data_IF_422297785307
#
_entry.id   IF_422297785307
#
_cell.length_a   1.000
_cell.length_b   1.000
_cell.length_c   1.000
_cell.angle_alpha   90.00
_cell.angle_beta   90.00
_cell.angle_gamma   90.00
#
_symmetry.space_group_name_H-M   'P 1'
#
loop_
_entity.id
_entity.type
_entity.pdbx_description
1 polymer ?
#
# COMPACT_ATOMS: atom_id res chain seq x y z
N UNK A 1 24.09 -4.60 -22.78
CA UNK A 1 23.40 -5.32 -22.62
C UNK A 1 23.72 -6.74 -22.57
N UNK A 2 22.85 -7.67 -21.72
CA UNK A 2 23.06 -8.83 -21.55
C UNK A 2 21.62 -9.62 -21.19
N UNK A 3 21.54 -11.17 -21.88
CA UNK A 3 20.29 -11.85 -21.24
C UNK A 3 20.49 -12.94 -20.72
N UNK A 4 20.43 -13.46 -19.89
CA UNK A 4 20.90 -14.79 -19.52
C UNK A 4 19.76 -15.51 -18.97
N UNK A 5 19.49 -17.16 -19.65
CA UNK A 5 18.08 -17.69 -18.85
C UNK A 5 19.31 -19.34 -18.44
N UNK A 6 18.26 -19.43 -17.16
CA UNK A 6 19.24 -20.58 -16.25
C UNK A 6 18.26 -20.86 -15.25
N UNK A 7 18.16 -22.03 -15.39
CA UNK A 7 17.67 -22.97 -13.93
C UNK A 7 18.24 -22.49 -12.52
N UNK A 8 17.44 -21.71 -11.86
CA UNK A 8 17.86 -21.74 -10.70
C UNK A 8 17.05 -22.62 -9.09
N UNK A 9 17.67 -23.03 -8.03
CA UNK A 9 17.12 -23.87 -7.04
C UNK A 9 16.19 -22.67 -5.90
N UNK A 10 14.72 -22.93 -6.22
CA UNK A 10 14.22 -21.81 -5.01
C UNK A 10 13.74 -22.55 -3.91
N UNK A 11 13.70 -22.48 -2.85
CA UNK A 11 13.19 -23.34 -1.65
C UNK A 11 11.44 -23.12 -1.42
N UNK A 12 10.60 -24.38 -2.07
CA UNK A 12 9.34 -23.87 -2.27
C UNK A 12 8.74 -24.91 -1.00
N UNK A 13 7.55 -24.86 -0.33
CA UNK A 13 6.84 -26.30 0.04
C UNK A 13 6.34 -27.21 -1.25
N UNK A 14 6.16 -28.05 -1.04
CA UNK A 14 5.94 -29.08 -2.24
C UNK A 14 4.16 -28.44 -2.15
N UNK A 15 3.69 -28.38 -3.30
CA UNK A 15 2.56 -27.97 -3.25
C UNK A 15 1.39 -28.96 -3.11
N UNK A 16 1.76 -30.34 -3.37
CA UNK A 16 0.39 -31.48 -3.25
C UNK A 16 -0.09 -31.13 -4.64
N UNK A 17 -1.69 -32.17 -4.91
CA UNK A 17 -2.07 -32.20 -5.87
C UNK A 17 -3.06 -31.10 -6.64
N UNK A 18 -3.37 -30.97 -7.29
CA UNK A 18 -4.67 -30.28 -7.39
C UNK A 18 -6.15 -30.35 -6.63
N UNK A 19 -6.65 -29.73 -6.66
CA UNK A 19 -8.01 -29.90 -5.34
C UNK A 19 -9.20 -30.37 -6.43
N UNK A 20 -9.58 -31.63 -6.15
CA UNK A 20 -10.16 -32.22 -7.00
C UNK A 20 -11.81 -31.49 -7.12
N UNK A 21 -12.29 -30.77 -6.28
CA UNK A 21 -13.39 -30.15 -7.02
C UNK A 21 -12.66 -28.88 -7.69
N UNK A 22 -13.62 -28.37 -8.59
CA UNK A 22 -13.39 -27.15 -9.55
C UNK A 22 -13.99 -25.75 -8.27
N UNK A 23 -13.29 -24.54 -8.50
CA UNK A 23 -13.43 -23.60 -7.54
C UNK A 23 -14.80 -22.40 -8.41
N UNK A 24 -16.15 -23.04 -7.19
CA UNK A 24 -17.60 -22.40 -8.36
C UNK A 24 -17.81 -21.38 -7.62
N UNK A 25 -16.74 -20.26 -6.78
CA UNK A 25 -16.73 -19.32 -6.14
C UNK A 25 -15.67 -18.39 -6.81
N UNK A 26 -16.04 -16.93 -6.52
CA UNK A 26 -15.11 -16.15 -6.61
C UNK A 26 -13.87 -16.18 -5.62
N UNK A 27 -12.64 -15.67 -6.23
CA UNK A 27 -11.52 -15.65 -4.91
C UNK A 27 -12.05 -14.68 -3.39
N UNK A 28 -11.77 -15.28 -2.26
CA UNK A 28 -11.98 -14.23 -1.68
C UNK A 28 -10.88 -13.08 -1.23
N UNK A 29 -11.97 -12.19 -1.97
CA UNK A 29 -11.17 -10.98 -2.38
C UNK A 29 -12.69 -9.91 -2.40
N UNK A 30 -12.41 -8.60 -1.84
CA UNK A 30 -12.97 -7.47 -2.00
C UNK A 30 -12.81 -6.95 -3.59
N UNK A 31 -13.65 -6.56 -4.24
CA UNK A 31 -14.29 -5.40 -4.72
C UNK A 31 -14.08 -4.09 -3.37
N UNK A 32 -12.93 -3.70 -3.27
CA UNK A 32 -13.89 -1.93 -2.57
C UNK A 32 -14.77 -1.87 -3.78
N UNK A 33 -15.97 -1.58 -3.14
CA UNK A 33 -16.59 -0.82 -3.60
C UNK A 33 -16.41 0.49 -3.75
N UNK A 34 -15.78 1.19 -4.76
CA UNK A 34 -15.79 2.60 -4.86
C UNK A 34 -16.71 3.71 -4.88
N UNK A 35 -17.14 4.09 -3.88
CA UNK A 35 -18.11 5.43 -3.73
C UNK A 35 -17.88 6.83 -3.85
N UNK A 36 -18.45 7.53 -5.00
CA UNK A 36 -18.35 9.15 -5.09
C UNK A 36 -17.60 9.25 -5.89
N UNK A 37 -16.85 10.52 -6.18
CA UNK A 37 -16.34 11.44 -7.36
C UNK A 37 -14.93 10.36 -7.56
N UNK A 38 -14.09 9.58 -8.23
CA UNK A 38 -13.01 9.26 -8.48
C UNK A 38 -12.19 9.38 -9.90
N UNK A 39 -11.09 10.13 -9.27
CA UNK A 39 -10.50 9.96 -10.61
C UNK A 39 -10.56 8.38 -11.49
N UNK A 40 -10.60 8.83 -12.59
CA UNK A 40 -10.59 7.30 -13.41
C UNK A 40 -9.40 6.34 -13.54
N UNK A 41 -7.95 7.02 -13.46
CA UNK A 41 -7.12 5.86 -13.04
C UNK A 41 -7.22 5.17 -11.75
N UNK A 42 -8.23 5.99 -10.74
CA UNK A 42 -7.84 4.86 -9.28
C UNK A 42 -9.16 4.09 -9.83
N UNK A 43 -10.25 4.36 -10.33
CA UNK A 43 -11.13 3.37 -10.68
C UNK A 43 -10.52 2.32 -11.75
N UNK A 44 -9.85 2.22 -12.75
CA UNK A 44 -9.10 1.67 -13.74
C UNK A 44 -8.62 0.78 -12.66
N UNK A 45 -7.54 1.12 -11.82
CA UNK A 45 -6.97 0.63 -11.26
C UNK A 45 -7.38 -1.02 -10.23
N UNK A 46 -8.38 -0.31 -9.19
CA UNK A 46 -9.31 -0.58 -8.61
C UNK A 46 -10.22 -2.48 -9.33
N UNK A 47 -9.98 -1.88 -10.92
CA UNK A 47 -10.61 -3.45 -11.37
C UNK A 47 -9.90 -4.38 -12.20
N UNK A 48 -8.62 -4.15 -12.18
CA UNK A 48 -7.46 -4.45 -13.25
C UNK A 48 -6.86 -5.76 -12.11
N UNK A 49 -6.73 -7.15 -12.55
CA UNK A 49 -6.35 -7.98 -12.22
C UNK A 49 -7.10 -8.96 -11.37
N UNK A 50 -8.63 -8.49 -11.28
CA UNK A 50 -9.50 -9.65 -10.43
C UNK A 50 -10.14 -10.39 -11.48
N UNK A 51 -9.95 -11.18 -11.97
CA UNK A 51 -10.94 -12.07 -12.85
C UNK A 51 -11.97 -12.53 -11.68
N UNK A 52 -12.94 -12.84 -12.45
CA UNK A 52 -14.50 -13.25 -11.56
C UNK A 52 -14.64 -14.44 -11.13
N UNK A 53 -13.47 -15.33 -11.60
CA UNK A 53 -13.28 -17.13 -11.62
C UNK A 53 -12.11 -17.44 -11.91
N UNK A 54 -11.02 -17.87 -11.07
CA UNK A 54 -10.04 -18.55 -11.72
C UNK A 54 -9.97 -19.80 -12.41
N UNK A 55 -11.61 -20.09 -12.88
CA UNK A 55 -11.76 -21.61 -13.33
C UNK A 55 -11.39 -20.84 -15.70
N UNK A 56 -10.34 -22.03 -15.86
CA UNK A 56 -10.58 -23.58 -15.22
C UNK A 56 -9.38 -24.10 -14.61
N UNK A 57 -8.77 -23.17 -13.88
CA UNK A 57 -7.90 -23.56 -12.67
C UNK A 57 -8.29 -24.18 -11.48
N UNK A 58 -7.42 -25.21 -11.45
CA UNK A 58 -8.15 -25.99 -9.63
C UNK A 58 -7.04 -25.27 -9.03
N UNK A 59 -7.64 -25.10 -7.55
CA UNK A 59 -6.77 -24.62 -6.64
C UNK A 59 -5.91 -25.60 -5.78
N UNK A 60 -4.61 -24.90 -4.90
CA UNK A 60 -3.40 -25.67 -4.47
C UNK A 60 -3.86 -25.16 -3.18
N UNK A 61 -4.41 -26.62 -2.56
CA UNK A 61 -4.60 -26.24 -0.70
C UNK A 61 -3.98 -27.52 -0.58
N UNK A 62 -3.47 -28.14 -0.81
CA UNK A 62 -2.79 -29.13 -0.19
C UNK A 62 -1.17 -29.22 0.33
N UNK A 63 -0.53 -27.96 0.07
CA UNK A 63 0.64 -27.50 0.07
C UNK A 63 1.39 -27.60 1.45
N UNK A 64 2.26 -28.75 1.80
CA UNK A 64 3.07 -28.68 2.85
C UNK A 64 3.70 -27.22 3.64
N UNK A 65 4.73 -27.45 4.99
CA UNK A 65 5.46 -26.39 5.27
C UNK A 65 7.27 -26.99 4.93
N UNK A 66 7.15 -27.94 4.76
CA UNK A 66 8.38 -28.29 4.04
C UNK A 66 9.66 -27.82 3.00
N UNK A 67 10.12 -27.24 3.30
CA UNK A 67 10.39 -26.40 2.16
C UNK A 67 12.13 -27.82 0.96
N UNK A 68 11.13 -27.90 -0.05
CA UNK A 68 12.09 -28.57 -1.35
C UNK A 68 13.05 -27.71 -2.21
N UNK A 69 14.03 -28.39 -2.40
CA UNK A 69 14.54 -27.21 -3.81
C UNK A 69 14.20 -27.67 -4.94
N UNK A 70 13.68 -26.94 -5.44
CA UNK A 70 13.00 -26.98 -6.87
C UNK A 70 13.66 -26.10 -7.86
N UNK A 71 14.30 -27.05 -9.00
CA UNK A 71 14.44 -26.04 -10.34
C UNK A 71 13.66 -25.03 -10.83
N UNK A 72 13.82 -24.04 -11.06
CA UNK A 72 12.89 -22.74 -11.63
C UNK A 72 13.55 -22.60 -12.58
N UNK A 73 13.14 -22.31 -13.97
CA UNK A 73 13.29 -21.40 -15.06
C UNK A 73 13.16 -19.95 -14.35
N UNK A 74 14.48 -19.25 -14.85
CA UNK A 74 14.96 -17.73 -15.12
C UNK A 74 15.30 -17.30 -15.81
N UNK A 75 15.12 -16.11 -16.03
CA UNK A 75 15.32 -14.90 -17.51
C UNK A 75 15.74 -13.87 -16.83
N UNK A 76 16.95 -13.49 -16.73
CA UNK A 76 17.80 -12.68 -16.11
C UNK A 76 18.78 -11.42 -17.37
N UNK A 77 17.50 -10.58 -17.76
CA UNK A 77 17.72 -9.40 -18.41
C UNK A 77 19.04 -8.62 -17.26
N UNK A 78 19.99 -7.78 -17.96
CA UNK A 78 21.00 -6.95 -16.91
C UNK A 78 21.62 -6.40 -18.34
N UNK A 79 21.35 -4.82 -17.56
CA UNK A 79 22.29 -3.51 -18.13
C UNK A 79 23.32 -2.89 -17.10
N UNK A 80 24.28 -1.95 -17.70
CA UNK A 80 24.47 -1.13 -17.16
C UNK A 80 24.19 -0.34 -15.37
N UNK A 81 22.67 -0.16 -15.41
CA UNK A 81 22.72 0.14 -14.29
C UNK A 81 21.83 -0.59 -13.34
N UNK A 82 20.88 -2.07 -14.23
CA UNK A 82 20.51 -3.08 -13.34
C UNK A 82 20.07 -4.50 -14.01
N UNK A 83 19.81 -5.17 -13.00
CA UNK A 83 19.87 -6.20 -12.98
C UNK A 83 18.46 -7.32 -12.53
N UNK A 84 17.72 -7.28 -13.18
CA UNK A 84 16.53 -8.04 -13.06
C UNK A 84 16.51 -9.77 -13.26
N UNK A 85 15.54 -10.24 -12.55
CA UNK A 85 15.05 -11.80 -12.22
C UNK A 85 14.10 -11.77 -12.25
N UNK A 86 13.58 -12.35 -13.68
CA UNK A 86 12.36 -13.07 -13.94
C UNK A 86 11.49 -14.25 -13.71
N UNK A 87 10.57 -14.86 -13.29
CA UNK A 87 10.22 -16.43 -13.29
C UNK A 87 9.32 -16.83 -13.99
N UNK A 88 9.60 -17.19 -15.34
CA UNK A 88 8.95 -17.11 -16.42
C UNK A 88 7.77 -18.11 -15.95
N UNK A 89 7.86 -19.42 -15.74
CA UNK A 89 7.13 -20.80 -15.36
C UNK A 89 5.73 -20.36 -14.07
N UNK A 90 6.18 -19.13 -13.08
CA UNK A 90 5.25 -18.52 -12.46
C UNK A 90 4.19 -17.43 -12.38
N UNK A 91 4.79 -16.99 -13.69
CA UNK A 91 3.17 -15.74 -14.37
C UNK A 91 4.37 -14.64 -14.47
N UNK A 92 5.78 -14.69 -15.29
CA UNK A 92 6.30 -13.83 -15.55
C UNK A 92 6.50 -12.58 -14.43
N UNK A 93 6.59 -13.42 -13.19
CA UNK A 93 7.15 -12.79 -11.71
C UNK A 93 8.34 -11.60 -11.98
N UNK A 94 8.32 -10.82 -11.59
CA UNK A 94 9.99 -10.23 -10.96
C UNK A 94 10.77 -10.60 -9.71
N UNK A 95 11.10 -11.36 -9.71
CA UNK A 95 11.66 -12.13 -8.32
C UNK A 95 12.81 -11.32 -7.40
N UNK A 96 13.29 -10.95 -8.26
CA UNK A 96 14.61 -9.94 -8.09
C UNK A 96 15.07 -8.43 -8.47
N UNK A 97 14.91 -7.81 -8.02
CA UNK A 97 15.42 -6.26 -8.94
C UNK A 97 16.73 -5.40 -8.38
N UNK A 98 18.11 -5.42 -9.08
CA UNK A 98 18.90 -4.55 -8.31
C UNK A 98 19.43 -3.29 -9.06
N UNK A 99 19.27 -2.24 -8.23
CA UNK A 99 19.57 -1.13 -9.38
C UNK A 99 21.05 -0.29 -9.08
N UNK A 100 21.66 -0.48 -9.62
CA UNK A 100 23.20 -0.03 -9.40
C UNK A 100 22.65 2.12 -8.74
N UNK A 101 21.94 2.15 -9.75
CA UNK A 101 21.21 3.71 -8.86
C UNK A 101 20.30 3.27 -8.26
N UNK A 102 20.27 4.31 -7.13
CA UNK A 102 19.55 4.59 -5.84
C UNK A 102 18.17 3.64 -5.81
N UNK A 103 17.73 2.68 -5.12
CA UNK A 103 16.74 1.40 -5.60
C UNK A 103 15.40 2.65 -5.72
N UNK A 104 15.27 2.33 -7.11
CA UNK A 104 13.69 2.95 -6.93
C UNK A 104 12.27 2.37 -5.91
N UNK A 105 12.19 2.55 -5.35
CA UNK A 105 11.27 1.81 -4.00
C UNK A 105 9.90 3.28 -4.66
N UNK A 106 8.85 2.15 -5.59
CA UNK A 106 7.94 3.04 -5.98
C UNK A 106 7.17 4.01 -5.00
N UNK A 107 7.04 3.20 -3.41
CA UNK A 107 6.49 4.10 -2.22
C UNK A 107 8.16 4.15 -1.05
N UNK A 108 8.57 5.54 -0.67
CA UNK A 108 9.36 5.26 0.45
C UNK A 108 8.36 5.99 1.81
N UNK A 109 8.73 4.49 2.59
CA UNK A 109 7.94 4.48 3.77
C UNK A 109 9.18 5.39 4.50
N UNK A 110 8.31 5.99 6.03
CA UNK A 110 9.02 6.20 7.40
C UNK A 110 7.92 6.30 8.48
N UNK A 111 8.68 5.68 9.32
CA UNK A 111 7.75 5.85 10.71
C UNK A 111 7.99 6.87 11.60
N UNK A 112 7.00 7.64 12.25
CA UNK A 112 6.85 8.95 12.58
C UNK A 112 6.16 8.59 14.09
N UNK A 113 6.91 9.42 15.28
CA UNK A 113 6.22 9.43 16.54
C UNK A 113 4.62 9.63 16.99
N UNK A 114 4.39 9.00 17.31
CA UNK A 114 2.31 9.10 17.51
C UNK A 114 2.19 9.65 18.89
N UNK A 115 2.93 11.15 18.48
CA UNK A 115 2.53 11.38 20.12
C UNK A 115 1.20 12.64 20.48
N UNK A 116 1.19 12.96 21.69
CA UNK A 116 0.16 13.78 21.88
C UNK A 116 0.59 15.12 20.93
N UNK A 117 -0.67 16.03 20.30
CA UNK A 117 -0.81 17.16 19.44
C UNK A 117 0.03 17.23 18.50
N UNK A 118 0.52 15.98 17.61
CA UNK A 118 1.54 15.98 16.78
C UNK A 118 0.32 15.80 15.39
N UNK A 119 0.70 15.77 14.18
CA UNK A 119 -0.19 16.39 13.28
C UNK A 119 0.57 15.86 11.92
N UNK A 120 0.08 15.16 11.05
CA UNK A 120 0.41 15.31 9.61
C UNK A 120 -0.54 16.20 8.75
N UNK A 121 -0.01 16.37 7.97
CA UNK A 121 -0.09 17.49 7.01
C UNK A 121 0.47 16.82 6.05
N UNK A 122 -0.47 17.13 4.69
CA UNK A 122 0.10 17.04 2.97
C UNK A 122 -1.11 18.16 2.38
N UNK A 123 -0.88 18.91 1.03
CA UNK A 123 -1.07 20.15 0.30
C UNK A 123 -2.51 19.23 -0.13
N UNK A 124 -3.40 18.97 0.58
CA UNK A 124 -4.59 18.55 0.24
C UNK A 124 -5.79 18.75 0.98
N UNK A 125 -7.18 19.05 1.31
CA UNK A 125 -8.36 19.35 1.54
C UNK A 125 -8.94 18.09 1.58
N UNK A 126 -8.89 16.81 0.67
CA UNK A 126 -9.55 15.65 1.04
C UNK A 126 -8.27 14.26 0.95
N UNK A 127 -8.98 13.16 1.55
CA UNK A 127 -8.02 11.72 0.93
C UNK A 127 -9.00 10.99 0.89
N UNK A 128 -8.49 9.91 -0.18
CA UNK A 128 -9.14 8.40 0.04
C UNK A 128 -8.86 7.85 1.49
N UNK A 129 -9.78 7.23 1.68
CA UNK A 129 -9.90 6.26 2.59
C UNK A 129 -10.87 4.79 3.05
N UNK A 130 -10.70 3.75 3.38
CA UNK A 130 -11.08 2.82 3.57
C UNK A 130 -12.24 3.62 4.23
N UNK A 131 -13.84 2.86 3.94
CA UNK A 131 -15.02 3.26 4.58
C UNK A 131 -15.38 2.40 5.79
N UNK A 132 -16.06 2.48 6.81
CA UNK A 132 -16.70 1.30 7.82
C UNK A 132 -17.38 0.76 7.31
N UNK A 133 -18.29 0.60 6.28
CA UNK A 133 -19.28 -0.69 5.31
C UNK A 133 -18.83 -1.40 4.42
N UNK A 134 -17.45 -1.01 4.31
CA UNK A 134 -17.10 -1.67 2.85
C UNK A 134 -16.42 -0.25 2.00
N UNK A 135 -15.74 -0.88 0.97
CA UNK A 135 -15.33 0.06 -0.10
C UNK A 135 -14.49 1.05 0.27
N UNK A 136 -14.27 2.08 -0.92
CA UNK A 136 -12.81 3.76 -0.73
C UNK A 136 -14.20 4.48 -0.65
N UNK A 137 -14.00 5.36 0.07
CA UNK A 137 -14.36 7.11 -0.33
C UNK A 137 -13.54 7.96 0.08
N UNK A 138 -14.12 9.51 -0.75
CA UNK A 138 -12.92 10.72 -0.51
C UNK A 138 -13.54 11.22 0.87
N UNK A 139 -12.82 11.24 1.68
CA UNK A 139 -12.85 12.28 3.06
C UNK A 139 -12.16 13.49 3.47
N UNK A 140 -13.27 14.14 4.08
CA UNK A 140 -11.92 15.78 4.27
C UNK A 140 -11.04 15.31 5.07
N UNK A 141 -9.75 15.78 5.23
CA UNK A 141 -8.55 15.72 5.57
C UNK A 141 -8.51 16.46 7.15
N UNK A 142 -9.00 17.63 7.54
CA UNK A 142 -9.33 18.22 8.39
C UNK A 142 -10.60 19.17 8.76
N UNK A 143 -10.45 19.51 10.07
CA UNK A 143 -12.12 20.39 10.48
C UNK A 143 -12.27 21.98 9.17
N UNK A 144 -13.13 21.88 8.41
CA UNK A 144 -13.36 23.22 7.87
C UNK A 144 -15.11 23.51 7.63
N UNK A 145 -15.96 24.67 7.71
CA UNK A 145 -16.95 24.75 7.43
C UNK A 145 -17.08 24.28 5.85
N UNK A 146 -18.08 22.78 5.63
CA UNK A 146 -18.66 22.57 4.25
C UNK A 146 -18.78 23.51 3.65
N UNK A 147 -17.68 23.37 1.65
CA UNK A 147 -17.51 24.15 1.31
C UNK A 147 -19.00 24.53 0.34
N UNK A 148 -19.76 23.75 0.46
CA UNK A 148 -21.14 24.00 0.05
C UNK A 148 -22.26 24.47 1.13
N UNK A 149 -21.90 24.08 2.55
CA UNK A 149 -22.62 24.66 3.25
C UNK A 149 -22.79 25.69 4.67
N UNK A 150 -21.37 25.71 4.67
CA UNK A 150 -20.82 26.45 5.66
C UNK A 150 -21.38 25.90 7.27
N UNK A 151 -21.57 24.91 7.06
CA UNK A 151 -22.54 24.23 8.61
C UNK A 151 -20.56 23.71 8.97
N UNK A 152 -20.62 23.77 10.63
CA UNK A 152 -19.74 23.41 11.10
C UNK A 152 -19.54 21.73 11.04
N UNK A 153 -18.91 20.79 10.40
CA UNK A 153 -18.93 19.49 10.17
C UNK A 153 -18.40 18.89 11.25
N UNK A 154 -18.67 18.07 12.00
CA UNK A 154 -18.68 16.70 12.86
C UNK A 154 -17.69 15.88 13.00
N UNK A 155 -16.69 16.61 11.92
CA UNK A 155 -15.13 15.82 11.02
C UNK A 155 -14.52 15.88 11.89
N UNK A 156 -14.29 14.51 12.53
CA UNK A 156 -13.01 14.47 12.93
C UNK A 156 -11.75 14.90 12.43
N UNK A 157 -10.71 15.47 13.12
CA UNK A 157 -9.51 16.45 12.40
C UNK A 157 -8.89 14.81 11.75
N UNK A 158 -8.49 14.14 10.92
CA UNK A 158 -7.51 13.40 10.51
C UNK A 158 -6.49 13.68 10.52
N UNK A 159 -5.65 14.85 10.02
CA UNK A 159 -4.30 15.30 10.74
C UNK A 159 -3.99 14.59 12.26
N UNK A 160 -4.22 13.96 12.86
CA UNK A 160 -3.71 13.94 14.02
C UNK A 160 -3.86 12.29 14.56
N UNK A 161 -2.65 11.73 14.49
CA UNK A 161 -2.62 10.57 14.47
C UNK A 161 -2.83 9.45 15.87
N UNK A 162 -2.44 10.31 16.67
CA UNK A 162 -3.04 9.93 17.81
C UNK A 162 -4.59 10.42 18.13
N UNK A 163 -5.61 10.82 17.65
CA UNK A 163 -6.79 10.77 17.39
C UNK A 163 -7.34 9.71 16.91
N UNK A 164 -7.08 9.13 15.96
CA UNK A 164 -7.87 7.86 15.61
C UNK A 164 -7.88 6.60 16.29
N UNK A 165 -9.26 5.99 16.47
CA UNK A 165 -9.71 5.02 17.40
C UNK A 165 -9.40 3.80 16.33
N UNK A 166 -9.43 3.70 15.19
CA UNK A 166 -9.35 2.40 14.80
C UNK A 166 -7.96 2.11 13.45
N UNK A 167 -7.47 1.22 13.11
CA UNK A 167 -6.20 1.48 12.13
C UNK A 167 -7.25 1.94 10.88
N UNK A 168 -6.11 2.86 9.64
CA UNK A 168 -7.02 3.11 8.61
C UNK A 168 -5.69 4.06 7.79
N UNK A 169 -5.57 4.22 6.60
CA UNK A 169 -4.71 4.47 5.74
C UNK A 169 -5.78 6.10 4.87
N UNK A 170 -4.92 6.97 4.77
CA UNK A 170 -5.57 8.31 4.33
C UNK A 170 -4.56 8.63 2.97
N UNK A 171 -4.76 8.31 1.52
CA UNK A 171 -4.48 8.47 0.59
C UNK A 171 -4.50 10.22 0.31
N UNK A 172 -3.18 11.04 0.08
CA UNK A 172 -4.21 12.92 0.42
C UNK A 172 -4.36 12.83 -1.38
N UNK A 173 -5.89 13.77 -1.58
CA UNK A 173 -5.56 13.82 -3.04
C UNK A 173 -5.28 14.87 -3.13
N UNK A 174 -3.91 15.16 -3.49
CA UNK A 174 -3.06 16.57 -3.76
C UNK A 174 -3.23 16.53 -5.52
N UNK A 175 -3.55 18.18 -5.85
CA UNK A 175 -3.96 18.30 -7.14
C UNK A 175 -2.30 18.54 -7.89
N UNK A 176 -2.48 18.00 -9.31
CA UNK A 176 -1.19 18.26 -9.99
C UNK A 176 -0.60 19.16 -10.08
N UNK A 177 -1.03 20.04 -9.72
CA UNK A 177 -1.01 21.54 -9.84
C UNK A 177 0.30 22.42 -8.66
N UNK A 178 0.10 22.12 -7.67
CA UNK A 178 0.75 21.37 -6.21
C UNK A 178 2.12 20.83 -6.15
N UNK A 179 3.17 20.97 -5.35
CA UNK A 179 4.25 19.64 -4.96
C UNK A 179 3.93 19.38 -4.49
N UNK A 180 4.16 18.10 -4.17
CA UNK A 180 3.63 17.33 -3.37
C UNK A 180 4.30 17.32 -2.05
N UNK A 181 4.08 16.89 -1.38
CA UNK A 181 4.96 16.66 0.04
C UNK A 181 3.87 16.06 1.22
N UNK A 182 4.81 15.55 2.36
CA UNK A 182 4.00 15.51 3.28
C UNK A 182 5.04 15.68 4.72
N UNK A 183 4.72 16.03 5.71
CA UNK A 183 4.70 16.53 7.08
C UNK A 183 4.50 15.85 8.12
N UNK A 184 5.37 15.14 9.31
CA UNK A 184 4.89 14.68 10.38
C UNK A 184 5.53 16.02 11.36
N UNK A 185 4.42 16.84 12.21
CA UNK A 185 5.22 18.00 12.95
C UNK A 185 4.68 17.87 14.15
N UNK A 186 5.34 17.64 15.50
CA UNK A 186 4.82 18.19 16.91
C UNK A 186 4.21 19.59 17.21
N UNK A 187 3.71 19.78 18.77
CA UNK A 187 3.32 20.92 18.43
C UNK A 187 4.09 22.18 18.77
N UNK A 188 5.65 22.14 18.81
CA UNK A 188 6.79 22.96 18.49
C UNK A 188 7.71 23.14 17.43
N UNK A 189 6.69 22.08 16.51
CA UNK A 189 7.54 22.16 15.31
C UNK A 189 8.55 21.21 14.58
N UNK A 190 8.58 20.50 15.92
CA UNK A 190 9.85 19.64 15.02
C UNK A 190 9.29 17.95 14.54
N UNK A 191 9.79 17.55 13.34
CA UNK A 191 9.33 16.44 12.58
C UNK A 191 10.16 16.21 11.44
N UNK A 192 9.30 15.42 10.59
CA UNK A 192 9.74 14.77 9.50
C UNK A 192 9.34 15.50 8.17
N UNK A 193 9.40 15.57 7.33
CA UNK A 193 9.29 16.29 5.97
C UNK A 193 9.74 15.32 4.74
N UNK A 194 8.76 15.54 3.64
CA UNK A 194 8.98 14.02 2.56
C UNK A 194 8.45 15.00 1.34
N UNK A 195 9.47 16.06 1.35
CA UNK A 195 8.78 16.57 0.08
C UNK A 195 9.44 15.52 -1.25
N UNK A 196 8.88 15.71 -2.53
CA UNK A 196 9.15 15.15 -3.56
C UNK A 196 9.22 16.16 -5.29
N UNK A 197 9.33 15.75 -6.13
CA UNK A 197 8.65 16.07 -7.43
C UNK A 197 7.90 15.81 -8.10
N UNK A 198 7.14 16.17 -9.38
CA UNK A 198 5.47 16.09 -9.55
C UNK A 198 5.21 14.67 -9.73
N UNK A 199 6.51 14.08 -10.24
CA UNK A 199 6.15 12.63 -10.42
C UNK A 199 5.84 11.60 -9.21
N UNK A 200 5.99 12.19 -8.09
CA UNK A 200 6.18 11.10 -7.15
C UNK A 200 4.73 11.99 -6.17
N UNK A 201 3.65 11.82 -6.92
CA UNK A 201 2.66 12.36 -6.29
C UNK A 201 1.89 12.08 -5.27
N UNK A 202 2.10 10.48 -4.79
CA UNK A 202 1.37 9.69 -4.07
C UNK A 202 1.77 10.73 -2.43
N UNK A 203 0.43 10.67 -1.55
CA UNK A 203 1.19 10.62 -0.30
C UNK A 203 -0.10 10.28 0.71
N UNK A 204 0.60 9.04 1.71
CA UNK A 204 -0.24 8.17 2.48
C UNK A 204 0.34 8.99 4.18
N UNK A 205 -1.15 8.94 4.85
CA UNK A 205 -0.30 8.62 6.34
C UNK A 205 -1.53 7.32 6.62
N UNK A 206 -0.51 6.35 7.32
CA UNK A 206 -1.58 5.18 7.99
C UNK A 206 -1.01 5.36 9.51
N UNK A 207 -2.19 5.41 10.07
CA UNK A 207 -2.65 5.35 11.61
C UNK A 207 -2.39 4.06 12.08
N UNK A 208 -2.29 3.12 13.13
CA UNK A 208 -2.69 1.51 13.59
C UNK A 208 -3.70 2.03 14.62
N UNK A 209 -3.80 2.70 15.17
CA UNK A 209 -5.19 3.52 15.77
C UNK A 209 -5.43 3.13 16.90
N UNK A 210 -5.67 3.54 18.47
CA UNK A 210 -6.14 2.88 19.42
C UNK A 210 -6.50 1.56 19.94
N UNK A 211 -6.94 0.81 19.16
CA UNK A 211 -7.84 -0.59 19.49
C UNK A 211 -6.32 -1.47 19.64
N UNK A 212 -7.02 -2.57 20.09
CA UNK A 212 -6.07 -3.62 21.14
C UNK A 212 -5.09 -4.18 19.61
N UNK A 213 -6.01 -4.70 18.38
CA UNK A 213 -5.18 -5.10 17.51
C UNK A 213 -3.86 -4.49 17.53
N UNK A 214 -4.48 -2.94 16.74
CA UNK A 214 -3.32 -2.36 16.33
C UNK A 214 -2.04 -1.65 17.05
N UNK A 215 -2.19 -1.57 19.00
CA UNK A 215 -1.21 -1.54 19.99
C UNK A 215 -0.36 -3.13 19.75
N UNK A 216 -1.21 -4.06 19.54
CA UNK A 216 -0.30 -4.84 19.57
C UNK A 216 0.59 -5.14 18.37
N UNK A 217 -0.07 -5.29 17.26
CA UNK A 217 1.22 -4.93 15.64
C UNK A 217 2.21 -4.17 16.04
N UNK A 218 1.71 -3.11 16.35
CA UNK A 218 2.95 -1.64 17.00
C UNK A 218 3.98 -2.25 17.79
N UNK A 219 3.72 -2.98 18.93
CA UNK A 219 4.44 -3.36 19.56
C UNK A 219 5.42 -5.13 19.38
N UNK A 220 4.90 -5.59 18.38
CA UNK A 220 5.15 -6.98 17.66
C UNK A 220 6.29 -6.17 16.78
N UNK A 221 6.34 -5.27 16.19
CA UNK A 221 6.84 -4.98 14.74
C UNK A 221 8.13 -3.96 15.48
N UNK A 222 7.60 -3.24 16.21
CA UNK A 222 9.04 -2.24 17.50
C UNK A 222 9.11 -2.82 18.71
N UNK A 223 9.03 -3.53 19.18
CA UNK A 223 9.09 -3.71 20.91
C UNK A 223 9.99 -2.60 21.48
N UNK A 224 10.42 -1.43 21.06
CA UNK A 224 11.27 -0.38 21.92
C UNK A 224 11.04 0.89 20.95
N UNK A 225 9.96 0.74 20.21
CA UNK A 225 10.13 2.00 19.33
C UNK A 225 8.29 3.23 19.83
N UNK A 226 7.75 2.37 20.74
CA UNK A 226 6.75 2.90 21.15
C UNK A 226 5.64 3.02 19.84
N UNK A 227 4.43 3.77 19.84
CA UNK A 227 3.10 4.24 19.22
C UNK A 227 4.15 5.02 17.98
N UNK A 228 3.42 4.94 16.79
CA UNK A 228 4.08 5.22 15.75
C UNK A 228 2.81 5.20 14.58
N UNK A 229 3.14 6.47 13.69
CA UNK A 229 2.44 6.87 12.58
C UNK A 229 3.04 6.53 11.27
N UNK A 230 2.63 6.02 10.01
CA UNK A 230 3.35 6.23 8.85
C UNK A 230 3.27 7.07 7.87
N UNK A 231 4.23 8.04 7.54
CA UNK A 231 3.85 8.64 6.75
C UNK A 231 4.72 8.23 5.03
N UNK A 232 3.89 7.89 3.86
CA UNK A 232 4.66 7.57 2.39
C UNK A 232 4.55 8.25 1.62
N UNK A 233 5.50 8.35 0.65
CA UNK A 233 5.20 9.27 -0.69
C UNK A 233 5.54 8.23 -1.70
N UNK A 234 5.00 8.66 -2.92
CA UNK A 234 5.23 7.37 -3.95
C UNK A 234 4.58 7.98 -5.53
N UNK A 235 4.57 6.93 -6.22
CA UNK A 235 4.33 7.38 -8.01
C UNK A 235 3.03 7.19 -8.00
N UNK A 236 2.14 6.22 -7.41
CA UNK A 236 0.26 6.44 -7.08
C UNK A 236 0.27 6.96 -6.59
N UNK A 237 -1.32 7.24 -7.24
CA UNK A 237 -2.28 8.07 -6.19
C UNK A 237 -2.76 7.45 -4.84
N UNK A 238 -2.95 6.09 -4.94
CA UNK A 238 -3.22 5.35 -4.06
C UNK A 238 -2.65 4.20 -4.15
N UNK A 239 -2.46 3.08 -3.38
CA UNK A 239 -2.14 1.32 -2.95
C UNK A 239 -3.50 0.74 -2.88
N UNK A 240 -4.36 0.84 -3.14
CA UNK A 240 -5.74 0.03 -3.02
C UNK A 240 -5.70 -0.85 -4.13
#
# INVERSE_FOLDING_TARGET
MSLEVKSRSLAIPDLGPPDALPMVGGPLQTPYTISGDFPSEIIAGSVYGNPATPYPHQELGGYGRALVDTPVLSVVPENDRSRAVFLPEWGGRLWELFDTSVPMCRWTNAAVPEIEHSRVLAPADSAFASSSEGGISRVPVATGTSATTNAPTNVTDRTRPSEHSRARDFFFDITPKQRPWILAADRDGGGLATPSSSELRGRKLFVGGRGARGKYWQRWVTPRGGEYAEIRAGLAQTQF
#
